data_IF_383843995504
#
_entry.id   IF_383843995504
#
_cell.length_a   1.000
_cell.length_b   1.000
_cell.length_c   1.000
_cell.angle_alpha   90.00
_cell.angle_beta   90.00
_cell.angle_gamma   90.00
#
_symmetry.space_group_name_H-M   'P 1'
#
loop_
_entity.id
_entity.type
_entity.pdbx_description
1 polymer ?
#
# COMPACT_ATOMS: atom_id res chain seq x y z
N UNK A 1 10.66 -2.65 5.23
CA UNK A 1 10.41 -1.25 4.06
C UNK A 1 11.05 -2.10 3.05
N UNK A 2 9.81 -1.83 1.94
CA UNK A 2 9.96 -1.94 0.41
C UNK A 2 10.06 -0.81 -0.10
N UNK A 3 11.02 -0.39 -1.12
CA UNK A 3 10.85 1.03 -1.72
C UNK A 3 11.08 0.48 -3.85
N UNK A 4 9.83 1.28 -4.46
CA UNK A 4 10.00 1.45 -5.81
C UNK A 4 9.58 2.68 -6.49
N UNK A 5 10.42 3.25 -7.15
CA UNK A 5 10.70 4.45 -8.04
C UNK A 5 9.99 4.23 -9.69
N UNK A 6 8.90 4.36 -9.48
CA UNK A 6 8.60 4.72 -11.77
C UNK A 6 7.91 6.05 -11.68
N UNK A 7 8.74 6.60 -12.99
CA UNK A 7 8.80 7.43 -13.29
C UNK A 7 8.36 8.49 -12.60
N UNK A 8 9.58 8.86 -11.73
CA UNK A 8 9.92 9.88 -10.95
C UNK A 8 8.80 10.06 -9.58
N UNK A 9 8.01 8.49 -9.62
CA UNK A 9 7.00 8.99 -8.23
C UNK A 9 7.43 7.64 -7.58
N UNK A 10 8.09 7.95 -6.25
CA UNK A 10 8.78 6.74 -5.31
C UNK A 10 7.48 6.38 -4.27
N UNK A 11 6.98 4.91 -3.95
CA UNK A 11 6.32 4.38 -3.40
C UNK A 11 7.56 3.58 -2.26
N UNK A 12 7.20 4.02 -0.85
CA UNK A 12 7.66 3.30 0.15
C UNK A 12 6.95 2.37 0.88
N UNK A 13 7.11 1.09 1.56
CA UNK A 13 5.90 0.78 2.09
C UNK A 13 6.71 -0.05 3.32
N UNK A 14 6.31 0.23 4.47
CA UNK A 14 6.69 -0.50 5.93
C UNK A 14 5.73 -0.93 6.51
N UNK A 15 5.88 -2.60 6.74
CA UNK A 15 4.77 -3.44 7.36
C UNK A 15 5.22 -4.16 8.79
N UNK A 16 3.99 -4.11 9.42
CA UNK A 16 3.87 -4.10 10.91
C UNK A 16 3.30 -5.84 11.40
N UNK A 17 3.56 -6.59 11.56
CA UNK A 17 3.04 -8.19 12.11
C UNK A 17 2.28 -7.48 13.62
N UNK A 18 0.77 -7.55 13.05
CA UNK A 18 -0.03 -7.08 14.88
C UNK A 18 -0.58 -8.27 15.52
N UNK A 19 0.63 -8.77 16.12
CA UNK A 19 0.37 -10.07 16.86
C UNK A 19 -0.64 -10.17 18.38
N UNK A 20 -1.03 -8.75 18.74
CA UNK A 20 -2.07 -8.87 19.96
C UNK A 20 -3.83 -8.75 19.21
N UNK A 21 -3.51 -8.89 17.95
CA UNK A 21 -5.01 -8.69 16.66
C UNK A 21 -4.69 -9.68 16.15
N UNK A 22 -3.39 -10.84 15.93
CA UNK A 22 -3.44 -12.38 15.34
C UNK A 22 -3.63 -13.21 16.41
N UNK A 23 -4.52 -14.78 15.95
CA UNK A 23 -4.76 -15.52 16.20
C UNK A 23 -3.54 -16.70 15.09
N UNK A 24 -2.40 -17.22 15.10
CA UNK A 24 -1.94 -18.16 14.93
C UNK A 24 -2.74 -19.82 15.50
N UNK A 25 -3.48 -19.80 15.98
CA UNK A 25 -4.50 -20.94 16.21
C UNK A 25 -5.72 -21.17 15.09
N UNK A 26 -6.27 -19.96 15.18
CA UNK A 26 -7.03 -20.11 14.19
C UNK A 26 -6.31 -20.02 12.52
N UNK A 27 -5.68 -19.56 12.81
CA UNK A 27 -4.78 -18.64 11.17
C UNK A 27 -5.53 -17.72 10.83
N UNK A 28 -5.70 -16.86 11.94
CA UNK A 28 -5.54 -15.43 11.59
C UNK A 28 -4.66 -14.47 11.93
N UNK A 29 -4.29 -13.81 10.61
CA UNK A 29 -3.03 -12.80 11.25
C UNK A 29 -3.25 -11.51 10.38
N UNK A 30 -3.07 -10.36 10.88
CA UNK A 30 -3.31 -8.95 11.14
C UNK A 30 -1.80 -8.67 10.87
N UNK A 31 -1.82 -7.87 9.76
CA UNK A 31 -0.59 -6.81 9.24
C UNK A 31 -0.86 -5.45 8.98
N UNK A 32 -0.39 -4.63 9.79
CA UNK A 32 -0.58 -3.09 9.30
C UNK A 32 1.06 -3.12 8.11
N UNK A 33 0.20 -1.55 7.27
CA UNK A 33 1.07 -1.18 6.42
C UNK A 33 0.97 0.17 6.68
N UNK A 34 2.63 0.92 6.11
CA UNK A 34 2.63 2.65 5.89
C UNK A 34 2.87 2.39 4.65
N UNK A 35 1.97 3.53 3.63
CA UNK A 35 2.82 3.60 2.33
C UNK A 35 3.04 5.41 2.68
N UNK A 36 4.24 5.47 2.30
CA UNK A 36 4.54 6.54 1.76
C UNK A 36 4.77 7.10 0.38
N UNK A 37 4.24 7.96 -0.24
CA UNK A 37 3.96 8.28 -1.82
C UNK A 37 4.99 9.63 -2.21
N UNK A 38 5.65 9.86 -2.41
CA UNK A 38 7.09 10.75 -2.95
C UNK A 38 6.72 11.17 -4.17
N UNK A 39 6.50 12.03 -4.55
CA UNK A 39 6.95 13.08 -5.87
C UNK A 39 8.07 13.38 -6.28
N UNK A 40 9.09 12.75 -6.70
CA UNK A 40 10.51 13.05 -6.92
C UNK A 40 10.17 13.67 -8.13
N UNK A 41 9.98 14.12 -8.98
CA UNK A 41 9.72 15.20 -10.27
C UNK A 41 9.34 16.44 -10.26
N UNK A 42 9.30 17.00 -11.59
CA UNK A 42 9.24 18.05 -11.74
C UNK A 42 8.14 19.08 -11.77
N UNK A 43 6.71 18.16 -11.96
CA UNK A 43 5.36 18.48 -12.26
C UNK A 43 4.40 17.60 -11.09
N UNK A 44 3.50 18.16 -10.76
CA UNK A 44 2.23 18.17 -9.61
C UNK A 44 1.46 16.55 -10.30
N UNK A 45 1.52 15.86 -9.36
CA UNK A 45 0.68 14.79 -9.50
C UNK A 45 -0.12 14.33 -8.48
N UNK A 46 -1.16 13.76 -9.26
CA UNK A 46 -2.53 13.46 -8.30
C UNK A 46 -2.86 11.79 -8.53
N UNK A 47 -3.14 10.99 -6.79
CA UNK A 47 -3.59 9.63 -6.86
C UNK A 47 -4.88 9.95 -7.18
N UNK A 48 -5.33 9.25 -8.28
CA UNK A 48 -6.29 8.89 -8.45
C UNK A 48 -7.26 7.68 -8.10
N UNK A 49 -6.83 7.02 -8.43
CA UNK A 49 -6.95 5.03 -8.02
C UNK A 49 -5.90 4.25 -7.28
N UNK A 50 -6.24 3.37 -6.35
CA UNK A 50 -5.62 2.18 -6.09
C UNK A 50 -5.89 1.37 -6.42
N UNK A 51 -5.22 0.27 -6.65
CA UNK A 51 -5.30 -1.82 -6.60
C UNK A 51 -4.10 -2.35 -6.05
N UNK A 52 -4.81 -2.99 -5.10
CA UNK A 52 -3.68 -3.99 -4.48
C UNK A 52 -4.29 -5.28 -4.82
N UNK A 53 -3.23 -6.01 -5.20
CA UNK A 53 -3.34 -7.76 -5.55
C UNK A 53 -2.41 -8.04 -4.13
N UNK A 54 -3.40 -9.14 -3.55
CA UNK A 54 -2.69 -9.73 -1.82
C UNK A 54 -2.76 -10.97 -2.39
N UNK A 55 -1.78 -11.79 -2.24
CA UNK A 55 -1.67 -13.40 -2.15
C UNK A 55 -1.46 -13.83 -0.78
N UNK A 56 -2.23 -14.97 -0.52
CA UNK A 56 -1.85 -15.98 1.10
C UNK A 56 -0.93 -16.47 0.58
N UNK A 57 -0.78 -16.94 1.53
CA UNK A 57 0.42 -18.70 1.33
C UNK A 57 0.07 -19.39 0.97
N UNK A 58 -1.46 -20.02 0.18
CA UNK A 58 -2.05 -21.13 -0.75
C UNK A 58 -2.28 -20.53 -2.11
N UNK A 59 -1.27 -19.20 -2.11
CA UNK A 59 -1.34 -18.81 -3.85
C UNK A 59 -2.93 -18.33 -3.96
N UNK A 60 -3.33 -18.08 -3.47
CA UNK A 60 -5.09 -17.41 -3.25
C UNK A 60 -4.66 -15.53 -3.51
N UNK A 61 -4.79 -15.17 -4.51
CA UNK A 61 -5.09 -13.83 -4.69
C UNK A 61 -6.24 -12.84 -4.68
N UNK A 62 -6.16 -11.97 -3.63
CA UNK A 62 -7.27 -10.89 -3.45
C UNK A 62 -7.14 -9.81 -4.17
N UNK A 63 -8.20 -9.21 -5.37
CA UNK A 63 -7.74 -7.95 -5.92
C UNK A 63 -9.01 -7.13 -4.94
N UNK A 64 -8.47 -5.71 -4.39
CA UNK A 64 -9.08 -4.97 -3.98
C UNK A 64 -8.64 -3.77 -5.03
N UNK A 65 -9.67 -2.80 -5.42
CA UNK A 65 -9.66 -1.87 -6.19
C UNK A 65 -10.52 -0.82 -5.27
N UNK A 66 -10.07 0.53 -5.18
CA UNK A 66 -10.60 1.52 -5.24
C UNK A 66 -10.32 2.91 -5.29
N UNK A 67 -10.83 4.18 -5.27
CA UNK A 67 -10.30 5.88 -5.34
C UNK A 67 -9.94 5.95 -4.65
N UNK A 68 -8.55 6.93 -4.98
CA UNK A 68 -7.55 7.70 -3.63
C UNK A 68 -7.15 6.58 -2.97
N UNK A 69 -6.78 7.41 -1.67
CA UNK A 69 -6.27 6.52 -0.87
C UNK A 69 -6.90 6.95 0.94
N UNK A 70 -7.06 6.06 1.51
CA UNK A 70 -7.93 6.45 2.75
C UNK A 70 -9.14 7.58 2.35
N UNK A 71 -9.96 7.29 1.18
CA UNK A 71 -11.10 8.32 0.94
C UNK A 71 -10.41 9.72 0.32
N UNK A 72 -9.42 9.40 0.07
CA UNK A 72 -8.97 11.12 -0.68
C UNK A 72 -7.96 11.05 -1.81
N UNK A 73 -7.97 11.89 -2.74
CA UNK A 73 -7.11 11.73 -3.71
C UNK A 73 -6.10 12.85 -3.79
N UNK A 74 -4.86 12.47 -3.17
CA UNK A 74 -4.02 13.68 -2.95
C UNK A 74 -3.59 14.27 -3.89
N UNK A 75 -3.33 15.72 -4.01
CA UNK A 75 -2.15 15.98 -4.95
C UNK A 75 -0.79 16.38 -4.59
N UNK A 76 0.26 16.01 -5.24
CA UNK A 76 1.52 15.55 -4.84
C UNK A 76 2.29 16.66 -5.76
N UNK A 77 2.78 17.49 -4.92
CA UNK A 77 4.02 18.79 -5.16
C UNK A 77 4.75 17.88 -5.92
N UNK A 78 6.15 18.43 -6.24
CA UNK A 78 7.30 18.15 -6.33
C UNK A 78 8.05 18.47 -5.14
#
# INVERSE_FOLDING_TARGET
MYSETTKSIRITVDTTFLEEQSSPVESHYVWAYEVKIENLGEVKVQLINRTWSITDSHGQTQIVKGSGVVGEQPILEP
#
